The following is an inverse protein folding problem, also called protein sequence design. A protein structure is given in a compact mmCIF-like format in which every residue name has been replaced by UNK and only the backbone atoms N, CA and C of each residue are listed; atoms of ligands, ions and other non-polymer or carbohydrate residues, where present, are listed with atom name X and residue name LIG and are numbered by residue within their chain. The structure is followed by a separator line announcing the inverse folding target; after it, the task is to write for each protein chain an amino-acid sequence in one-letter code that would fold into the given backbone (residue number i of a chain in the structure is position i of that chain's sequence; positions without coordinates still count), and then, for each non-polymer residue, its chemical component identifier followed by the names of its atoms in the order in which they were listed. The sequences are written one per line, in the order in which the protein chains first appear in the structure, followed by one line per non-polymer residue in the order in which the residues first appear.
data_IF_573454662486
#
_entry.id   IF_573454662486
#
_cell.length_a   1.000
_cell.length_b   1.000
_cell.length_c   1.000
_cell.angle_alpha   90.00
_cell.angle_beta   90.00
_cell.angle_gamma   90.00
#
_symmetry.space_group_name_H-M   'P 1'
#
loop_
_entity.id
_entity.type
_entity.pdbx_description
1 polymer ?
#
# COMPACT_ATOMS: atom_id res chain seq x y z
N UNK A 1 3.91 -2.48 6.28
CA UNK A 1 2.88 -2.45 7.10
C UNK A 1 2.44 -0.73 8.08
N UNK A 2 3.57 0.30 7.39
CA UNK A 2 3.29 1.70 8.00
C UNK A 2 2.32 2.23 6.64
N UNK A 3 2.01 2.46 5.54
CA UNK A 3 0.96 2.81 4.58
C UNK A 3 -0.42 2.36 5.11
N UNK A 4 -0.74 0.82 5.58
CA UNK A 4 -1.95 0.91 5.84
C UNK A 4 -2.56 0.62 7.63
N UNK A 5 -1.33 1.18 8.49
CA UNK A 5 -1.58 1.33 9.25
C UNK A 5 -1.87 0.31 10.20
N UNK A 6 -1.68 -1.03 9.74
CA UNK A 6 -2.27 -1.84 10.41
C UNK A 6 -1.11 -2.86 10.65
N UNK A 7 -1.09 -3.70 11.97
CA UNK A 7 0.31 -4.31 13.03
C UNK A 7 -0.81 -5.98 12.43
N UNK A 8 -0.07 -6.76 13.05
CA UNK A 8 -0.40 -8.20 12.98
C UNK A 8 -0.95 -9.05 14.63
N UNK A 9 -1.75 -7.76 15.37
CA UNK A 9 -2.47 -8.09 16.31
C UNK A 9 -3.82 -8.66 16.52
N UNK A 10 -4.07 -8.80 15.28
CA UNK A 10 -5.84 -8.62 14.90
C UNK A 10 -6.58 -7.72 13.83
N UNK A 11 -5.94 -7.05 13.33
CA UNK A 11 -6.26 -6.02 12.09
C UNK A 11 -7.26 -6.70 11.18
N UNK A 12 -8.15 -6.53 10.18
CA UNK A 12 -8.95 -6.88 9.21
C UNK A 12 -8.50 -6.11 8.12
N UNK A 13 -8.20 -6.78 7.18
CA UNK A 13 -8.20 -5.84 5.38
C UNK A 13 -9.30 -6.32 4.55
N UNK A 14 -9.75 -5.77 4.09
CA UNK A 14 -10.66 -6.31 3.14
C UNK A 14 -10.43 -6.50 1.58
N UNK A 15 -10.74 -7.58 1.13
CA UNK A 15 -9.92 -7.97 -0.21
C UNK A 15 -11.19 -7.51 -1.39
N UNK A 16 -10.68 -6.68 -2.08
CA UNK A 16 -11.98 -6.29 -3.14
C UNK A 16 -11.11 -6.92 -4.29
N UNK A 17 -11.87 -7.94 -5.60
CA UNK A 17 -11.38 -8.21 -6.37
C UNK A 17 -12.22 -7.25 -7.98
N UNK A 18 -11.22 -7.21 -8.49
CA UNK A 18 -11.55 -6.26 -9.77
C UNK A 18 -11.84 -7.29 -10.97
N UNK A 19 -13.06 -7.26 -11.38
CA UNK A 19 -14.00 -8.05 -12.67
C UNK A 19 -13.34 -7.88 -14.26
N UNK A 20 -13.64 -6.52 -14.32
CA UNK A 20 -13.65 -6.07 -15.40
C UNK A 20 -12.17 -5.69 -15.77
N UNK A 21 -12.02 -5.72 -17.28
CA UNK A 21 -10.72 -5.36 -17.61
C UNK A 21 -10.40 -4.45 -17.78
N UNK A 22 -10.97 -3.45 -17.80
CA UNK A 22 -10.56 -1.75 -17.51
C UNK A 22 -10.05 -1.45 -16.12
N UNK A 23 -10.80 -2.13 -15.05
CA UNK A 23 -10.55 -2.22 -13.58
C UNK A 23 -9.32 -2.56 -13.71
N UNK A 24 -8.78 -3.90 -13.79
CA UNK A 24 -7.63 -4.69 -13.65
C UNK A 24 -6.42 -4.13 -14.17
N UNK A 25 -6.35 -3.04 -15.36
CA UNK A 25 -5.58 -2.06 -15.91
C UNK A 25 -5.32 -1.00 -15.10
N UNK A 26 -6.73 -0.05 -14.46
CA UNK A 26 -6.35 0.85 -13.95
C UNK A 26 -6.19 0.27 -12.22
N UNK A 27 -6.29 -0.58 -11.65
CA UNK A 27 -5.43 -1.05 -10.56
C UNK A 27 -4.33 -1.19 -10.71
N UNK A 28 -3.49 -2.08 -12.21
CA UNK A 28 -2.37 -2.22 -12.37
C UNK A 28 -1.45 -0.75 -12.53
N UNK A 29 -1.92 0.29 -13.35
CA UNK A 29 -1.43 1.27 -13.67
C UNK A 29 -1.34 2.43 -12.50
N UNK A 30 -2.74 2.43 -11.49
CA UNK A 30 -2.54 3.55 -10.16
C UNK A 30 -2.30 3.18 -9.03
N UNK A 31 -3.19 2.01 -8.57
CA UNK A 31 -3.34 1.19 -7.47
C UNK A 31 -2.10 0.43 -6.84
N UNK A 32 -0.99 -0.08 -7.92
CA UNK A 32 0.08 -0.81 -7.88
C UNK A 32 1.20 -0.15 -6.82
N UNK A 33 1.45 -1.32 -5.30
CA UNK A 33 2.24 -0.49 -4.40
C UNK A 33 3.41 0.29 -4.34
N UNK A 34 4.43 -0.39 -5.54
CA UNK A 34 6.14 0.70 -5.82
C UNK A 34 5.03 2.00 -6.60
N UNK A 35 3.88 2.86 -7.58
CA UNK A 35 3.72 3.53 -7.25
C UNK A 35 2.94 5.06 -6.44
N UNK A 36 2.99 3.88 -5.15
CA UNK A 36 2.31 4.76 -3.74
C UNK A 36 3.41 4.95 -2.80
N UNK A 37 5.20 5.03 -2.94
CA UNK A 37 6.24 4.92 -2.19
C UNK A 37 6.28 6.37 -1.42
N UNK A 38 5.44 7.46 -1.93
CA UNK A 38 5.59 8.77 -1.90
C UNK A 38 4.48 9.21 -0.99
N UNK A 39 4.12 9.78 -0.13
CA UNK A 39 2.92 10.31 0.51
C UNK A 39 2.15 11.49 -0.33
N UNK A 40 1.09 11.67 -0.70
CA UNK A 40 1.00 13.03 -1.54
C UNK A 40 0.78 14.19 -0.60
N UNK A 41 0.18 13.80 0.60
CA UNK A 41 0.34 14.77 1.58
C UNK A 41 1.19 15.78 1.72
N UNK A 42 2.58 15.00 2.21
CA UNK A 42 3.80 15.59 2.89
C UNK A 42 4.83 15.27 1.87
N UNK A 43 4.65 14.29 0.90
CA UNK A 43 6.26 14.21 -0.26
C UNK A 43 7.00 13.19 0.92
N UNK A 44 6.88 13.16 1.68
CA UNK A 44 7.44 12.25 2.54
C UNK A 44 7.97 10.07 2.02
N UNK A 45 8.80 9.78 2.22
CA UNK A 45 8.93 8.43 1.80
C UNK A 45 7.76 7.32 2.70
N UNK A 46 6.78 7.01 2.58
CA UNK A 46 5.93 5.90 3.62
C UNK A 46 6.30 4.65 3.54
N UNK A 47 6.95 4.42 3.04
CA UNK A 47 8.03 3.02 2.56
C UNK A 47 9.05 3.19 3.18
N UNK A 48 9.52 3.65 4.59
CA UNK A 48 10.66 3.27 5.41
C UNK A 48 10.71 2.14 5.94
N UNK A 49 12.56 1.89 6.06
CA UNK A 49 11.76 -0.07 6.43
C UNK A 49 11.70 0.27 8.02
N UNK A 50 11.42 -0.52 8.25
CA UNK A 50 10.46 -0.50 9.66
C UNK A 50 11.27 -1.33 10.56
N UNK A 51 10.63 -0.95 11.53
CA UNK A 51 11.80 -1.75 13.30
C UNK A 51 12.42 -2.32 13.15
N UNK A 52 12.65 -3.68 12.54
CA UNK A 52 13.08 -5.13 12.35
C UNK A 52 14.25 -5.17 11.70
N UNK A 53 14.02 -4.18 10.38
CA UNK A 53 15.46 -3.89 9.50
C UNK A 53 16.27 -3.01 10.03
N UNK A 54 16.21 -2.29 11.16
CA UNK A 54 17.35 -1.64 11.44
C UNK A 54 17.76 -1.89 12.41
N UNK A 55 17.72 -2.90 13.44
CA UNK A 55 18.56 -3.53 13.98
C UNK A 55 19.60 -4.65 13.27
#
# INVERSE_FOLDING_TARGET
TTPMNADFDGDNIAIYLPITAESRKEIKERILSPHHIIDPKNGHLIDVPNQDMIL
#
